data_IF_117310065330
#
_entry.id   IF_117310065330
#
_cell.length_a   1.000
_cell.length_b   1.000
_cell.length_c   1.000
_cell.angle_alpha   90.00
_cell.angle_beta   90.00
_cell.angle_gamma   90.00
#
_symmetry.space_group_name_H-M   'P 1'
#
loop_
_entity.id
_entity.type
_entity.pdbx_description
1 polymer ?
#
# COMPACT_ATOMS: atom_id res chain seq x y z
N UNK A 1 14.17 -9.06 9.21
CA UNK A 1 12.73 -9.68 9.90
C UNK A 1 11.84 -10.32 9.07
N UNK A 2 11.42 -10.01 7.65
CA UNK A 2 10.96 -10.66 6.38
C UNK A 2 11.66 -11.86 6.43
N UNK A 3 12.90 -11.74 5.94
CA UNK A 3 13.88 -13.07 5.94
C UNK A 3 13.81 -14.28 6.95
N UNK A 4 13.72 -13.97 8.31
CA UNK A 4 13.59 -15.26 8.90
C UNK A 4 11.92 -15.78 8.86
N UNK A 5 10.85 -15.38 8.10
CA UNK A 5 9.98 -15.91 7.99
C UNK A 5 9.24 -16.14 6.59
N UNK A 6 9.96 -17.04 6.27
CA UNK A 6 9.31 -16.93 4.35
C UNK A 6 8.25 -17.52 4.01
N UNK A 7 7.60 -17.95 4.56
CA UNK A 7 6.48 -19.32 5.02
C UNK A 7 5.47 -18.15 5.39
N UNK A 8 5.81 -16.83 5.65
CA UNK A 8 4.93 -16.16 6.24
C UNK A 8 3.46 -15.80 5.57
N UNK A 9 2.18 -16.15 5.73
CA UNK A 9 1.28 -16.03 4.79
C UNK A 9 0.47 -14.62 5.51
N UNK A 10 0.23 -14.40 6.95
CA UNK A 10 -0.53 -13.44 7.56
C UNK A 10 0.22 -12.95 8.30
N UNK A 11 0.55 -11.58 8.09
CA UNK A 11 1.01 -10.17 9.18
C UNK A 11 -0.43 -9.32 9.96
N UNK A 12 -0.49 -9.45 11.03
CA UNK A 12 -1.21 -8.62 11.66
C UNK A 12 -0.34 -7.76 13.01
N UNK A 13 -0.39 -6.61 12.75
CA UNK A 13 0.70 -5.55 13.77
C UNK A 13 -0.57 -4.58 14.42
N UNK A 14 -1.25 -4.74 15.84
CA UNK A 14 -2.24 -3.38 16.06
C UNK A 14 -3.26 -2.43 15.52
N UNK A 15 -3.84 -3.64 14.53
CA UNK A 15 -4.90 -2.80 13.66
C UNK A 15 -6.53 -2.85 14.34
N UNK A 16 -6.40 -3.35 15.85
CA UNK A 16 -7.76 -3.32 16.95
C UNK A 16 -8.09 -2.30 16.89
N UNK A 17 -7.17 -1.01 17.01
CA UNK A 17 -6.79 0.05 18.45
C UNK A 17 -6.66 1.14 17.64
N UNK A 18 -7.57 2.52 17.20
CA UNK A 18 -6.58 3.37 17.00
C UNK A 18 -5.76 4.09 17.88
N UNK A 19 -5.42 4.71 17.57
CA UNK A 19 -3.76 5.49 18.45
C UNK A 19 -3.65 6.85 18.62
N UNK A 20 -4.91 7.33 17.78
CA UNK A 20 -4.71 9.06 17.30
C UNK A 20 -3.86 9.38 17.12
N UNK A 21 -3.29 10.63 16.48
CA UNK A 21 -2.55 11.38 16.03
C UNK A 21 -1.20 11.94 17.01
N UNK A 22 -1.69 10.85 18.42
CA UNK A 22 -0.67 11.83 19.50
C UNK A 22 0.68 10.13 19.35
N UNK A 23 0.32 9.04 18.47
CA UNK A 23 1.05 8.00 18.59
C UNK A 23 1.29 7.53 17.09
N UNK A 24 1.98 8.54 16.24
CA UNK A 24 2.16 8.36 15.08
C UNK A 24 2.61 7.12 14.73
N UNK A 25 2.81 5.90 13.97
CA UNK A 25 3.14 4.96 13.21
C UNK A 25 4.87 5.39 13.06
N UNK A 26 5.78 4.09 13.59
CA UNK A 26 6.91 4.42 13.31
C UNK A 26 7.53 3.24 11.70
N UNK A 27 6.36 2.60 11.71
CA UNK A 27 6.59 1.78 10.25
C UNK A 27 5.80 2.56 8.91
N UNK A 28 6.61 2.28 8.20
CA UNK A 28 6.33 3.11 6.71
C UNK A 28 5.58 2.07 5.78
N UNK A 29 4.76 2.40 4.74
CA UNK A 29 4.66 1.62 3.27
C UNK A 29 5.36 1.01 2.62
N UNK A 30 6.63 1.56 2.64
CA UNK A 30 7.78 0.55 2.07
C UNK A 30 8.21 -0.68 3.11
N UNK A 31 7.46 -0.22 4.12
CA UNK A 31 7.37 -1.52 4.81
C UNK A 31 7.19 -3.05 4.01
N UNK A 32 6.18 -2.86 3.44
CA UNK A 32 5.89 -3.84 1.99
C UNK A 32 6.89 -4.43 1.59
N UNK A 33 7.69 -3.59 1.07
CA UNK A 33 8.82 -4.34 0.25
C UNK A 33 9.54 -5.49 0.53
N UNK A 34 9.92 -5.98 1.80
CA UNK A 34 10.81 -6.89 2.01
C UNK A 34 10.26 -7.76 2.49
N UNK A 35 8.47 -7.64 2.74
CA UNK A 35 7.52 -8.65 3.46
C UNK A 35 6.99 -9.44 1.92
N UNK A 36 6.78 -8.29 0.71
CA UNK A 36 6.57 -9.15 -0.32
C UNK A 36 8.02 -9.73 -1.52
N UNK A 37 8.93 -9.22 -0.79
CA UNK A 37 10.39 -9.87 -1.53
C UNK A 37 10.61 -10.91 -0.73
N UNK A 38 10.57 -11.03 0.25
CA UNK A 38 10.88 -12.55 1.10
C UNK A 38 10.18 -13.40 2.11
N UNK A 39 8.80 -12.82 1.37
CA UNK A 39 7.47 -13.52 2.04
C UNK A 39 6.60 -14.01 0.55
N UNK A 40 7.02 -15.03 -0.42
CA UNK A 40 5.60 -15.33 -1.39
C UNK A 40 4.61 -15.62 -1.36
N UNK A 41 4.26 -16.27 -0.02
CA UNK A 41 2.98 -16.28 0.28
C UNK A 41 2.11 -15.82 1.04
N UNK A 42 2.76 -14.53 1.00
CA UNK A 42 1.93 -13.16 1.82
C UNK A 42 0.76 -13.14 1.26
N UNK A 43 -0.59 -13.26 1.70
CA UNK A 43 -1.77 -12.83 1.13
C UNK A 43 -2.18 -11.78 2.36
N UNK A 44 -2.07 -11.44 3.64
CA UNK A 44 -2.44 -10.61 4.31
C UNK A 44 -1.88 -9.77 4.76
N UNK A 45 -1.76 -8.95 4.75
CA UNK A 45 -0.96 -7.30 5.44
C UNK A 45 -1.61 -6.35 6.22
N UNK A 46 -1.83 -6.64 7.36
CA UNK A 46 -2.56 -5.72 8.62
C UNK A 46 -1.48 -5.14 9.07
N UNK A 47 -1.19 -3.69 9.21
CA UNK A 47 -0.30 -2.59 10.52
C UNK A 47 -0.67 -1.68 10.08
N UNK A 48 -0.31 -0.87 10.93
CA UNK A 48 -0.40 1.08 10.52
C UNK A 48 0.88 1.42 10.32
N UNK A 49 0.87 2.36 9.20
CA UNK A 49 1.87 2.94 8.52
C UNK A 49 1.91 4.55 8.57
N UNK A 50 2.97 5.10 8.49
CA UNK A 50 2.84 5.88 7.61
C UNK A 50 3.12 6.10 6.01
N UNK A 51 2.24 6.39 5.56
CA UNK A 51 1.74 6.12 3.78
C UNK A 51 2.15 6.87 3.16
N UNK A 52 3.09 8.26 3.59
CA UNK A 52 2.94 9.41 2.82
C UNK A 52 4.36 8.88 1.82
N UNK A 53 4.35 9.21 0.61
CA UNK A 53 5.17 9.07 -0.38
C UNK A 53 6.26 10.12 -0.60
N UNK A 54 6.21 11.08 0.23
CA UNK A 54 6.72 11.98 -0.32
C UNK A 54 8.33 11.99 -0.14
N UNK A 55 9.48 12.55 -1.11
CA UNK A 55 10.67 12.25 -0.95
C UNK A 55 11.45 11.10 -1.79
N UNK A 56 10.41 10.84 -2.96
CA UNK A 56 10.52 9.37 -3.35
C UNK A 56 11.56 10.39 -4.68
N UNK A 57 12.85 9.92 -5.09
CA UNK A 57 13.31 10.30 -6.29
C UNK A 57 12.38 10.88 -7.77
N UNK A 58 12.28 12.39 -7.70
CA UNK A 58 11.40 12.75 -8.81
C UNK A 58 12.81 12.13 -9.95
N UNK A 59 13.47 11.03 -10.25
CA UNK A 59 14.50 10.48 -11.70
C UNK A 59 13.55 10.63 -12.43
N UNK A 60 13.20 11.15 -13.39
CA UNK A 60 12.48 11.30 -14.16
C UNK A 60 13.74 10.36 -15.60
N UNK A 61 14.62 9.76 -15.17
CA UNK A 61 15.49 8.75 -16.25
C UNK A 61 14.40 7.80 -16.76
N UNK A 62 15.09 7.22 -18.09
CA UNK A 62 14.24 7.03 -19.33
C UNK A 62 14.40 5.46 -18.40
N UNK A 63 14.98 5.00 -17.85
CA UNK A 63 14.54 3.83 -16.99
C UNK A 63 13.76 4.31 -15.21
N UNK A 64 12.59 4.15 -15.37
CA UNK A 64 11.67 4.44 -14.19
C UNK A 64 11.79 3.19 -12.98
N UNK A 65 12.83 3.29 -12.19
CA UNK A 65 12.59 2.28 -11.00
C UNK A 65 11.18 1.81 -10.75
N UNK A 66 10.26 1.12 -11.19
CA UNK A 66 9.28 0.67 -10.12
C UNK A 66 9.19 1.30 -8.83
N UNK A 67 8.23 2.49 -7.95
CA UNK A 67 8.38 2.98 -6.92
C UNK A 67 8.03 1.40 -5.90
N UNK A 68 8.04 0.14 -6.25
CA UNK A 68 8.10 -1.22 -5.35
C UNK A 68 9.37 -1.63 -5.66
N UNK A 69 10.65 -0.72 -6.48
CA UNK A 69 11.92 -1.48 -6.65
C UNK A 69 12.05 -2.64 -7.36
N UNK A 70 10.68 -2.87 -8.22
CA UNK A 70 10.60 -4.27 -9.30
C UNK A 70 9.90 -5.25 -8.68
N UNK A 71 9.96 -5.30 -7.22
CA UNK A 71 9.07 -6.24 -6.69
C UNK A 71 7.92 -6.02 -6.43
N UNK A 72 7.33 -7.45 -6.67
CA UNK A 72 5.69 -7.77 -7.26
C UNK A 72 4.85 -8.69 -6.60
N UNK A 73 4.09 -9.03 -5.84
CA UNK A 73 3.46 -9.82 -4.84
C UNK A 73 2.87 -10.98 -6.00
N UNK A 74 3.25 -12.38 -5.64
CA UNK A 74 3.05 -13.40 -6.99
C UNK A 74 1.20 -13.91 -6.18
N UNK A 75 0.85 -13.32 -4.68
CA UNK A 75 -0.66 -13.74 -4.92
C UNK A 75 -1.23 -12.07 -4.75
N UNK A 76 -2.60 -11.93 -4.84
CA UNK A 76 -3.53 -10.93 -4.51
C UNK A 76 -3.37 -10.24 -2.74
N UNK A 77 -2.80 -9.34 -2.32
CA UNK A 77 -2.67 -8.72 -0.88
C UNK A 77 -3.89 -8.23 -0.65
N UNK A 78 -4.45 -8.85 0.40
CA UNK A 78 -5.25 -7.88 1.13
C UNK A 78 -4.71 -7.04 2.35
N UNK A 79 -5.30 -5.40 2.31
CA UNK A 79 -4.36 -4.68 2.73
C UNK A 79 -5.63 -3.99 4.17
N UNK A 80 -4.84 -4.58 5.39
CA UNK A 80 -5.69 -3.94 6.53
C UNK A 80 -4.21 -2.65 7.11
N UNK A 81 -4.58 -1.19 6.60
CA UNK A 81 -3.87 -0.02 7.09
C UNK A 81 -4.76 0.24 8.63
N UNK A 82 -5.61 0.02 9.28
CA UNK A 82 -5.47 0.42 10.50
C UNK A 82 -6.26 2.39 10.56
N UNK A 83 -5.77 3.04 11.44
CA UNK A 83 -5.78 4.34 11.21
C UNK A 83 -5.05 5.08 10.49
N UNK A 84 -4.06 4.39 9.91
CA UNK A 84 -3.19 5.31 8.90
C UNK A 84 -3.67 6.24 7.73
N UNK A 85 -3.18 7.61 8.21
CA UNK A 85 -2.98 8.44 7.60
C UNK A 85 -2.41 8.80 6.02
N UNK A 86 -3.44 9.55 5.08
CA UNK A 86 -2.94 9.69 3.74
C UNK A 86 -2.99 10.98 3.80
N UNK A 87 -1.72 11.63 2.88
CA UNK A 87 -2.06 12.86 2.27
C UNK A 87 -2.36 12.98 0.53
N UNK A 88 -2.42 12.02 0.13
CA UNK A 88 -2.14 11.68 -1.31
C UNK A 88 -2.73 10.01 -1.87
N UNK A 89 -3.65 10.21 -2.13
CA UNK A 89 -3.95 8.62 -2.56
C UNK A 89 -3.75 8.61 -3.87
N UNK A 90 -3.86 9.26 -5.08
CA UNK A 90 -2.93 8.63 -5.95
C UNK A 90 -1.60 8.37 -5.57
N UNK A 91 -0.63 8.90 -5.24
CA UNK A 91 0.59 8.47 -4.81
C UNK A 91 0.69 6.78 -4.24
N UNK A 92 -0.20 7.18 -3.79
CA UNK A 92 -0.25 5.74 -2.78
C UNK A 92 -0.94 4.60 -3.31
N UNK A 93 -2.06 4.98 -3.92
CA UNK A 93 -2.60 3.89 -5.12
C UNK A 93 -0.96 3.56 -6.16
N UNK A 94 -0.57 4.73 -6.76
CA UNK A 94 0.36 4.40 -7.51
C UNK A 94 1.99 3.20 -6.76
N UNK A 95 2.12 3.51 -5.94
CA UNK A 95 2.64 2.61 -5.06
C UNK A 95 2.26 0.82 -5.10
N UNK A 96 1.10 1.18 -4.23
CA UNK A 96 0.40 -0.19 -4.11
C UNK A 96 0.03 -1.07 -5.39
N UNK A 97 0.01 -0.02 -6.38
CA UNK A 97 -0.23 -0.80 -7.81
C UNK A 97 1.23 -1.31 -8.35
N UNK A 98 2.51 -0.98 -7.47
CA UNK A 98 3.68 -1.47 -8.27
C UNK A 98 4.35 -2.88 -7.58
N UNK A 99 3.83 -2.88 -6.10
CA UNK A 99 3.96 -4.12 -5.48
C UNK A 99 2.94 -4.98 -5.24
N UNK A 100 1.35 -4.61 -5.92
CA UNK A 100 0.57 -5.68 -6.38
C UNK A 100 -0.18 -4.88 -7.02
N UNK A 101 -0.24 -5.21 -8.48
CA UNK A 101 -1.07 -4.63 -9.22
C UNK A 101 -2.73 -5.43 -9.14
N UNK A 102 -2.60 -6.51 -8.53
CA UNK A 102 -3.92 -7.24 -8.23
C UNK A 102 -3.99 -6.97 -6.37
N UNK A 103 -4.47 -6.03 -5.78
CA UNK A 103 -4.40 -5.66 -4.45
C UNK A 103 -6.15 -6.13 -4.32
N UNK A 104 -6.76 -6.94 -3.52
CA UNK A 104 -7.81 -7.43 -3.91
C UNK A 104 -9.30 -6.22 -2.60
N UNK A 105 -8.16 -6.28 -1.61
CA UNK A 105 -9.21 -5.57 -1.00
C UNK A 105 -8.33 -4.38 0.26
N UNK A 106 -8.70 -3.38 0.93
CA UNK A 106 -7.80 -2.18 1.43
C UNK A 106 -8.93 -2.14 2.03
N UNK A 107 -8.79 -2.61 3.78
CA UNK A 107 -9.85 -2.26 5.04
C UNK A 107 -9.08 -1.27 6.00
N UNK A 108 -9.88 -0.61 6.56
CA UNK A 108 -9.44 0.52 7.26
C UNK A 108 -9.93 0.86 8.55
N UNK A 109 -9.61 1.37 9.70
CA UNK A 109 -10.10 1.81 10.94
C UNK A 109 -11.77 2.91 10.52
N UNK A 110 -10.80 3.68 9.92
CA UNK A 110 -11.95 4.59 9.32
C UNK A 110 -13.22 4.22 8.97
N UNK A 111 -13.59 2.55 8.66
CA UNK A 111 -14.86 2.49 8.33
C UNK A 111 -15.54 1.54 9.70
N UNK A 112 -14.82 1.89 10.82
CA UNK A 112 -15.24 1.31 12.13
C UNK A 112 -15.96 2.26 12.85
N UNK A 113 -17.25 1.87 13.11
CA UNK A 113 -18.56 3.05 14.22
C UNK A 113 -17.85 3.03 15.32
N UNK A 114 -16.74 2.22 15.61
CA UNK A 114 -15.91 1.96 17.05
C UNK A 114 -15.47 3.37 17.72
N UNK A 115 -15.62 4.86 16.53
CA UNK A 115 -15.81 5.81 17.40
C UNK A 115 -16.45 6.50 18.23
N UNK A 116 -17.39 5.15 18.64
CA UNK A 116 -18.86 5.61 19.41
C UNK A 116 -18.62 5.32 21.06
N UNK A 117 -17.30 4.61 21.11
CA UNK A 117 -16.95 3.84 22.48
C UNK A 117 -15.96 4.66 22.90
N UNK A 118 -15.24 5.72 22.68
CA UNK A 118 -14.44 6.67 23.25
C UNK A 118 -15.41 8.45 23.69
N UNK A 119 -15.60 8.72 24.49
CA UNK A 119 -16.13 9.82 25.37
C UNK A 119 -15.47 10.94 25.10
N UNK A 120 -15.03 11.33 23.88
CA UNK A 120 -14.66 12.60 23.92
C UNK A 120 -15.66 13.19 22.37
N UNK A 121 -16.62 13.86 22.16
CA UNK A 121 -17.12 14.46 20.99
C UNK A 121 -16.71 15.48 20.52
N UNK A 122 -14.94 14.99 19.75
CA UNK A 122 -14.36 16.32 19.11
C UNK A 122 -15.17 16.42 17.65
N UNK A 123 -15.77 17.12 17.43
CA UNK A 123 -16.27 17.70 15.69
C UNK A 123 -14.86 17.40 14.53
N UNK A 124 -13.47 17.88 15.21
CA UNK A 124 -12.87 17.90 14.68
C UNK A 124 -12.44 16.27 14.09
N UNK A 125 -12.45 15.43 14.79
CA UNK A 125 -12.41 14.05 14.56
C UNK A 125 -13.27 13.25 13.59
N UNK A 126 -14.19 13.68 13.61
CA UNK A 126 -15.10 12.82 12.55
C UNK A 126 -14.84 13.57 11.58
N UNK A 127 -14.58 14.92 11.00
CA UNK A 127 -14.56 15.59 10.14
C UNK A 127 -12.71 14.59 9.23
N UNK A 128 -12.21 14.31 10.34
CA UNK A 128 -10.69 13.73 9.51
C UNK A 128 -11.41 12.27 9.26
N UNK A 129 -11.55 11.47 9.90
CA UNK A 129 -12.10 10.42 9.84
C UNK A 129 -12.86 10.29 8.30
N UNK A 130 -14.28 11.15 8.45
CA UNK A 130 -14.50 10.93 7.14
C UNK A 130 -13.82 11.21 5.86
N UNK A 131 -12.96 12.30 5.64
CA UNK A 131 -11.82 12.47 4.75
C UNK A 131 -10.76 11.26 4.86
N UNK A 132 -10.49 10.38 5.92
CA UNK A 132 -9.37 9.35 5.84
C UNK A 132 -10.47 8.11 4.92
N UNK A 133 -11.02 8.13 5.26
CA UNK A 133 -12.19 7.21 4.46
C UNK A 133 -12.92 7.37 3.33
N UNK A 134 -12.43 8.73 2.59
CA UNK A 134 -12.69 8.87 1.73
C UNK A 134 -11.40 8.58 0.53
N UNK A 135 -10.53 9.04 1.15
CA UNK A 135 -9.09 9.07 0.52
C UNK A 135 -8.72 7.57 0.23
N UNK A 136 -8.49 6.58 1.02
CA UNK A 136 -8.92 5.05 1.00
C UNK A 136 -9.37 4.63 0.37
N UNK A 137 -10.43 5.02 0.06
CA UNK A 137 -11.51 4.65 -0.97
C UNK A 137 -10.93 5.08 -2.18
N UNK A 138 -10.55 5.87 -2.44
CA UNK A 138 -9.66 6.62 -3.54
C UNK A 138 -8.60 5.85 -4.03
N UNK A 139 -8.10 5.39 -3.04
CA UNK A 139 -6.66 4.65 -3.15
C UNK A 139 -7.31 3.06 -3.76
N UNK A 140 -8.23 2.33 -3.26
CA UNK A 140 -9.13 1.13 -3.72
C UNK A 140 -9.58 1.38 -4.86
N UNK A 141 -10.38 2.22 -5.27
CA UNK A 141 -10.65 2.82 -6.34
C UNK A 141 -9.22 2.77 -7.38
N UNK A 142 -7.87 3.46 -7.53
CA UNK A 142 -7.09 3.56 -8.37
C UNK A 142 -6.30 2.48 -8.29
N UNK A 143 -6.13 1.72 -7.52
CA UNK A 143 -5.03 0.71 -7.27
C UNK A 143 -5.03 -0.70 -8.91
N UNK A 144 -6.17 -0.82 -9.23
CA UNK A 144 -6.87 -1.73 -10.14
C UNK A 144 -6.47 -1.03 -11.55
N UNK A 145 -6.70 0.87 -11.67
CA UNK A 145 -6.54 1.31 -12.93
C UNK A 145 -4.99 1.33 -12.96
N UNK A 146 -4.14 1.49 -11.86
CA UNK A 146 -2.95 1.54 -12.22
C UNK A 146 -2.33 0.36 -12.09
N UNK A 147 -2.74 -0.87 -11.97
CA UNK A 147 -2.28 -2.00 -11.86
C UNK A 147 -2.63 -2.57 -13.48
N UNK A 148 -3.46 -2.23 -13.85
CA UNK A 148 -3.73 -2.14 -15.50
C UNK A 148 -2.27 -1.88 -16.56
N UNK A 149 -2.50 -0.66 -16.46
CA UNK A 149 -1.41 0.47 -17.18
C UNK A 149 0.19 -0.49 -16.47
N UNK A 150 0.81 -0.71 -15.46
CA UNK A 150 1.30 -1.81 -15.04
C UNK A 150 1.84 -2.95 -15.53
N UNK A 151 0.40 -3.79 -15.73
CA UNK A 151 0.64 -4.66 -16.50
C UNK A 151 1.15 -4.96 -18.20
N UNK A 152 0.52 -3.49 -18.55
CA UNK A 152 0.70 -3.30 -20.33
C UNK A 152 2.33 -2.56 -20.42
N UNK A 153 2.60 -1.72 -19.51
CA UNK A 153 4.40 -1.28 -19.01
C UNK A 153 5.32 -2.54 -19.37
N UNK A 154 4.90 -3.86 -18.57
CA UNK A 154 5.67 -5.08 -18.41
C UNK A 154 5.57 -6.08 -19.83
N UNK A 155 4.37 -5.82 -20.18
CA UNK A 155 4.17 -6.49 -21.64
C UNK A 155 5.15 -5.93 -22.61
N UNK A 156 4.94 -4.47 -22.42
CA UNK A 156 5.46 -3.79 -23.51
C UNK A 156 7.13 -4.23 -23.28
N UNK A 157 8.19 -3.66 -22.31
CA UNK A 157 9.17 -4.17 -22.00
C UNK A 157 9.74 -5.58 -22.38
N UNK A 158 8.86 -6.58 -21.94
CA UNK A 158 9.28 -7.85 -22.50
C UNK A 158 9.06 -8.07 -24.11
N UNK A 159 8.68 -7.39 -25.01
CA UNK A 159 8.07 -7.56 -26.27
C UNK A 159 9.35 -6.85 -27.04
N UNK A 160 9.95 -5.76 -26.06
CA UNK A 160 11.23 -5.28 -26.60
C UNK A 160 12.68 -5.48 -26.51
N UNK A 161 12.72 -6.69 -25.49
CA UNK A 161 13.49 -7.23 -25.27
C UNK A 161 13.70 -8.42 -26.45
N UNK A 162 12.57 -9.10 -26.22
CA UNK A 162 12.65 -10.23 -27.63
C UNK A 162 13.34 -10.13 -28.95
N UNK A 163 12.73 -8.57 -29.21
CA UNK A 163 12.84 -7.94 -30.71
C UNK A 163 14.36 -8.12 -31.01
N UNK A 164 15.35 -7.82 -29.97
CA UNK A 164 16.71 -7.48 -30.30
C UNK A 164 17.08 -8.78 -30.97
N UNK A 165 18.37 -8.27 -32.46
CA UNK A 165 18.90 -9.27 -33.05
C UNK A 165 19.64 -9.69 -32.59
N UNK A 166 20.19 -11.35 -32.87
CA UNK A 166 21.26 -11.88 -31.84
C UNK A 166 22.80 -11.10 -33.01
N UNK A 167 23.59 -10.69 -33.07
CA UNK A 167 24.64 -10.43 -33.81
C UNK A 167 25.93 -11.13 -33.41
#
# INVERSE_FOLDING_TARGET
>A
MATAWPRLRILTLGILVGWGARHPPRATIRGLIPLVEHCPDISDIGYRMRADVTGWGTSRTVDRPLAGDGVMARHPIRLNVGDSRIHNAIKVASFLSDISPQVLSIHSLWNCTIHILLDDDDEEDEVEAEEMLRKWDLVAHYVPHFGMVRMQERIFALTQVTSLPVH
#
